data_IF_749133104878
#
_entry.id   IF_749133104878
#
_cell.length_a   1.000
_cell.length_b   1.000
_cell.length_c   1.000
_cell.angle_alpha   90.00
_cell.angle_beta   90.00
_cell.angle_gamma   90.00
#
_symmetry.space_group_name_H-M   'P 1'
#
loop_
_entity.id
_entity.type
_entity.pdbx_description
1 polymer ?
#
# COMPACT_ATOMS: atom_id res chain seq x y z
N UNK A 1 -9.21 -10.46 23.78
CA UNK A 1 -8.09 -9.69 23.12
C UNK A 1 -7.75 -10.07 21.96
N UNK A 2 -8.55 -10.51 20.42
CA UNK A 2 -7.87 -11.32 19.32
C UNK A 2 -6.13 -10.67 18.75
N UNK A 3 -4.89 -11.77 19.20
CA UNK A 3 -4.06 -10.95 18.10
C UNK A 3 -4.25 -10.72 16.88
N UNK A 4 -3.38 -9.16 16.52
CA UNK A 4 -4.13 -8.36 15.47
C UNK A 4 -3.54 -9.88 13.65
N UNK A 5 -4.08 -10.28 13.44
CA UNK A 5 -4.20 -11.20 11.92
C UNK A 5 -2.74 -10.36 11.74
N UNK A 6 -2.24 -11.84 10.70
CA UNK A 6 -0.80 -11.17 10.07
C UNK A 6 -1.49 -10.25 9.37
N UNK A 7 -0.62 -9.17 9.16
CA UNK A 7 -0.61 -8.07 7.61
C UNK A 7 -0.94 -8.37 6.77
N UNK A 8 -1.93 -8.15 5.55
CA UNK A 8 -2.24 -8.86 4.68
C UNK A 8 -1.13 -7.89 4.08
N UNK A 9 -0.45 -8.98 2.72
CA UNK A 9 0.72 -8.46 1.82
C UNK A 9 0.21 -7.11 1.29
N UNK A 10 -1.13 -6.73 1.10
CA UNK A 10 -1.39 -5.72 0.58
C UNK A 10 -1.12 -4.30 1.73
N UNK A 11 -1.62 -4.47 3.00
CA UNK A 11 -1.39 -3.69 4.02
C UNK A 11 0.47 -2.96 3.93
N UNK A 12 1.39 -4.45 3.86
CA UNK A 12 2.57 -4.63 3.79
C UNK A 12 3.11 -3.17 2.70
N UNK A 13 3.11 -3.51 1.83
CA UNK A 13 3.08 -2.89 0.56
C UNK A 13 2.53 -1.03 0.26
N UNK A 14 1.41 -1.21 1.00
CA UNK A 14 0.67 -0.12 1.31
C UNK A 14 1.65 1.26 2.24
N UNK A 15 1.77 0.31 3.11
CA UNK A 15 3.01 1.07 4.14
C UNK A 15 4.39 1.84 3.61
N UNK A 16 5.32 0.74 3.03
CA UNK A 16 5.94 1.28 2.54
C UNK A 16 6.31 1.72 1.30
N UNK A 17 5.12 2.38 0.19
CA UNK A 17 4.78 3.16 -0.79
C UNK A 17 4.06 4.28 -0.82
N UNK A 18 2.95 4.32 0.75
CA UNK A 18 2.54 5.53 1.46
C UNK A 18 3.93 7.07 1.42
N UNK A 19 4.63 6.54 2.31
CA UNK A 19 5.55 7.82 2.48
C UNK A 19 5.97 8.06 1.35
N UNK A 20 6.66 7.63 0.37
CA UNK A 20 7.11 8.13 -1.04
C UNK A 20 5.77 8.89 -2.14
N UNK A 21 4.94 8.64 -2.00
CA UNK A 21 3.57 9.01 -2.73
C UNK A 21 3.09 9.99 -1.80
N UNK A 22 3.03 10.32 -0.47
CA UNK A 22 2.95 11.47 0.53
C UNK A 22 4.34 12.40 -0.03
N UNK A 23 5.40 12.07 0.31
CA UNK A 23 6.45 13.33 -0.34
C UNK A 23 6.50 13.72 -1.61
N UNK A 24 5.90 12.89 -2.14
CA UNK A 24 5.82 13.20 -4.19
C UNK A 24 4.67 13.96 -3.90
N UNK A 25 3.57 13.86 -3.58
CA UNK A 25 2.37 14.45 -3.56
C UNK A 25 1.99 15.30 -2.41
N UNK A 26 2.42 16.48 -1.89
CA UNK A 26 2.07 16.89 -0.86
C UNK A 26 1.11 17.75 -0.89
N UNK A 27 -0.61 17.00 -0.38
CA UNK A 27 -1.82 17.85 0.30
C UNK A 27 -2.52 16.84 -0.23
N UNK A 28 -2.51 15.52 -0.75
CA UNK A 28 -2.97 14.31 -1.44
C UNK A 28 -4.07 13.76 -0.32
N UNK A 29 -5.18 13.65 -0.18
CA UNK A 29 -5.82 13.17 1.01
C UNK A 29 -5.74 11.40 0.54
N UNK A 30 -5.70 11.19 2.48
CA UNK A 30 -5.42 9.28 2.16
C UNK A 30 -6.73 8.41 1.24
N UNK A 31 -7.35 8.54 0.97
CA UNK A 31 -8.90 8.58 0.16
C UNK A 31 -7.58 7.85 -1.32
N UNK A 32 -6.76 9.10 -1.69
CA UNK A 32 -6.34 9.22 -3.31
C UNK A 32 -5.40 8.55 -3.17
N UNK A 33 -4.48 8.47 -1.87
CA UNK A 33 -3.16 7.71 -1.76
C UNK A 33 -3.40 6.22 -2.17
N UNK A 34 -4.77 5.91 -1.00
CA UNK A 34 -5.70 4.44 -1.48
C UNK A 34 -5.79 4.32 -2.75
N UNK A 35 -6.31 4.69 -3.58
CA UNK A 35 -6.99 4.60 -5.20
C UNK A 35 -5.48 4.28 -5.95
N UNK A 36 -4.21 5.40 -5.52
CA UNK A 36 -3.30 5.05 -6.30
C UNK A 36 -2.46 3.73 -6.15
N UNK A 37 -2.28 3.92 -4.78
CA UNK A 37 -1.88 1.91 -4.31
C UNK A 37 -2.59 0.96 -4.67
N UNK A 38 -3.77 0.87 -4.43
CA UNK A 38 -4.75 -0.39 -4.80
C UNK A 38 -4.31 -0.32 -6.58
N UNK A 39 -4.67 0.55 -7.05
CA UNK A 39 -4.53 0.79 -8.78
C UNK A 39 -2.47 0.27 -8.79
N UNK A 40 -1.75 0.60 -8.56
CA UNK A 40 -0.37 0.28 -8.46
C UNK A 40 0.34 -1.43 -7.97
N UNK A 41 -0.80 -1.53 -6.82
CA UNK A 41 -0.80 -3.20 -6.56
C UNK A 41 -1.32 -3.79 -7.48
N UNK A 42 -2.07 -3.31 -7.98
CA UNK A 42 -2.95 -4.18 -9.47
C UNK A 42 -2.37 -4.44 -10.77
N UNK A 43 -1.23 -3.14 -10.74
CA UNK A 43 -0.64 -3.43 -12.28
C UNK A 43 0.80 -4.10 -11.78
N UNK A 44 1.14 -3.62 -10.40
CA UNK A 44 2.61 -4.74 -9.73
C UNK A 44 2.40 -6.35 -10.08
N UNK A 45 3.65 -6.85 -10.31
CA UNK A 45 3.88 -8.38 -10.49
C UNK A 45 3.31 -8.94 -9.88
N UNK A 46 2.59 -10.31 -9.84
CA UNK A 46 2.59 -11.20 -8.93
C UNK A 46 3.89 -11.61 -7.65
N UNK A 47 5.17 -11.36 -8.34
CA UNK A 47 5.92 -11.64 -7.72
C UNK A 47 6.56 -10.41 -6.38
N UNK A 48 5.61 -9.49 -6.69
CA UNK A 48 6.16 -8.42 -5.15
C UNK A 48 4.62 -8.79 -4.26
N UNK A 49 3.58 -9.49 -5.03
CA UNK A 49 2.24 -9.38 -4.65
C UNK A 49 2.91 -10.84 -3.58
N UNK A 50 3.94 -11.61 -3.85
CA UNK A 50 4.16 -12.55 -3.16
C UNK A 50 5.47 -12.41 -1.91
N UNK A 51 6.20 -11.67 -2.57
CA UNK A 51 7.40 -10.82 -1.01
C UNK A 51 6.85 -9.91 -0.57
N UNK A 52 5.94 -9.47 -0.01
CA UNK A 52 5.26 -8.33 0.85
C UNK A 52 3.96 -9.59 1.60
#
# INVERSE_FOLDING_TARGET
KKPPSPPNAFILYRRAKQPGIIARHQGITNNEVSKEISRMWHEEPAEIRMKF
#
